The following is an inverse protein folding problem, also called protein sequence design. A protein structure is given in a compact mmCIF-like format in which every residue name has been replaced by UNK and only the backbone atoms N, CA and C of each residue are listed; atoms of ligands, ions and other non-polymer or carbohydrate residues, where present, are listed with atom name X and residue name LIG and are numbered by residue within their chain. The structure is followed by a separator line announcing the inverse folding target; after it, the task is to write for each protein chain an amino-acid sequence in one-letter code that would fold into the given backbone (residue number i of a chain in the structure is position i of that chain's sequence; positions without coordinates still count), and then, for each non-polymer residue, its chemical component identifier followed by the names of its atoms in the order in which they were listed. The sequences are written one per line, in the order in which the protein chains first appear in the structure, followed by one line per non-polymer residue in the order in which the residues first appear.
data_IF_561129867764
#
_entry.id   IF_561129867764
#
_cell.length_a   1.000
_cell.length_b   1.000
_cell.length_c   1.000
_cell.angle_alpha   90.00
_cell.angle_beta   90.00
_cell.angle_gamma   90.00
#
_symmetry.space_group_name_H-M   'P 1'
#
loop_
_entity.id
_entity.type
_entity.pdbx_description
1 polymer ?
#
# COMPACT_ATOMS: atom_id res chain seq x y z
N UNK A 1 0.58 8.87 -7.46
CA UNK A 1 1.37 8.66 -8.80
C UNK A 1 1.35 6.99 -9.19
N UNK A 2 1.68 6.79 -9.90
CA UNK A 2 1.55 5.11 -10.36
C UNK A 2 3.29 4.69 -11.04
N UNK A 3 4.13 4.46 -10.23
CA UNK A 3 5.69 3.51 -10.11
C UNK A 3 5.62 2.21 -11.19
N UNK A 4 6.32 1.77 -12.08
CA UNK A 4 7.09 0.86 -12.81
C UNK A 4 7.70 0.05 -11.85
N UNK A 5 7.83 -0.94 -11.74
CA UNK A 5 9.25 -1.81 -11.26
C UNK A 5 10.29 -1.17 -12.13
N UNK A 6 10.55 -0.84 -13.40
CA UNK A 6 11.82 -0.78 -14.38
C UNK A 6 12.01 1.00 -13.73
N UNK A 7 11.02 1.53 -13.05
CA UNK A 7 11.27 3.03 -13.26
C UNK A 7 12.34 3.51 -12.24
N UNK A 8 13.14 2.30 -11.22
CA UNK A 8 13.93 2.47 -9.81
C UNK A 8 13.99 1.69 -9.32
N UNK A 9 15.38 1.19 -8.70
CA UNK A 9 15.87 0.03 -8.28
C UNK A 9 15.49 0.22 -6.78
N UNK A 10 15.01 1.02 -6.16
CA UNK A 10 13.83 0.54 -4.55
C UNK A 10 12.60 0.28 -5.53
N UNK A 11 11.94 0.48 -6.27
CA UNK A 11 10.63 0.47 -6.67
C UNK A 11 10.82 -1.79 -6.97
N UNK A 12 11.95 -2.25 -7.79
CA UNK A 12 12.04 -3.50 -8.14
C UNK A 12 12.25 -3.92 -6.48
N UNK A 13 12.86 -3.62 -5.81
CA UNK A 13 13.69 -3.89 -4.12
C UNK A 13 11.81 -4.21 -3.62
N UNK A 14 11.00 -3.66 -3.97
CA UNK A 14 9.43 -3.81 -2.75
C UNK A 14 9.00 -4.49 -3.88
N UNK A 15 9.19 -4.99 -4.95
CA UNK A 15 8.09 -6.09 -5.83
C UNK A 15 9.21 -7.55 -5.27
N UNK A 16 9.84 -7.59 -5.28
CA UNK A 16 11.13 -8.85 -4.82
C UNK A 16 10.43 -9.09 -3.64
N UNK A 17 10.41 -8.28 -2.65
CA UNK A 17 10.40 -8.29 -1.12
C UNK A 17 8.57 -8.91 -1.26
N UNK A 18 7.94 -8.34 -1.99
CA UNK A 18 6.31 -8.84 -2.17
C UNK A 18 6.28 -10.13 -2.92
N UNK A 19 7.18 -10.29 -3.75
CA UNK A 19 6.93 -12.26 -4.19
C UNK A 19 7.33 -12.78 -2.76
N UNK A 20 7.95 -12.60 -2.64
CA UNK A 20 8.49 -13.35 -1.22
C UNK A 20 7.68 -13.90 -0.15
N UNK A 21 7.01 -12.54 -0.09
CA UNK A 21 6.55 -12.68 1.31
C UNK A 21 5.40 -13.26 1.02
N UNK A 22 4.93 -13.40 -0.19
CA UNK A 22 3.10 -13.71 -0.32
C UNK A 22 3.38 -15.25 -1.31
N UNK A 23 4.38 -15.32 -2.16
CA UNK A 23 4.60 -16.17 -2.98
C UNK A 23 3.48 -16.34 -4.23
N UNK A 24 3.58 -14.68 -4.63
CA UNK A 24 2.59 -14.45 -5.96
C UNK A 24 3.51 -13.89 -6.89
N UNK A 25 3.11 -13.98 -8.35
CA UNK A 25 3.86 -13.22 -8.95
C UNK A 25 3.74 -11.89 -9.48
N UNK A 26 4.61 -11.05 -9.58
CA UNK A 26 4.51 -9.51 -9.82
C UNK A 26 4.34 -9.41 -10.94
N UNK A 27 4.79 -10.09 -11.88
CA UNK A 27 4.35 -9.53 -13.19
C UNK A 27 3.14 -9.06 -13.56
N UNK A 28 2.23 -9.79 -13.19
CA UNK A 28 0.68 -9.95 -13.01
C UNK A 28 0.03 -8.91 -12.23
N UNK A 29 1.00 -8.30 -11.22
CA UNK A 29 0.61 -6.84 -10.65
C UNK A 29 0.38 -5.86 -11.14
N UNK A 30 -0.80 -4.98 -10.13
CA UNK A 30 -0.46 -2.83 -11.23
C UNK A 30 0.83 -2.51 -10.66
N UNK A 31 1.25 -1.58 -11.40
CA UNK A 31 1.99 -0.64 -10.94
C UNK A 31 1.79 -0.18 -9.64
N UNK A 32 2.44 0.29 -8.95
CA UNK A 32 2.60 0.83 -7.31
C UNK A 32 2.14 1.89 -7.41
N UNK A 33 1.23 2.13 -6.73
CA UNK A 33 0.10 3.31 -6.59
C UNK A 33 0.77 3.76 -5.23
N UNK A 34 1.15 5.49 -5.32
CA UNK A 34 1.47 6.25 -4.54
C UNK A 34 0.56 7.28 -4.36
N UNK A 35 -0.09 6.99 -3.24
CA UNK A 35 -0.86 7.95 -2.40
C UNK A 35 -0.84 8.66 -1.66
N UNK A 36 -0.94 10.08 -1.65
CA UNK A 36 -0.39 11.27 -0.53
C UNK A 36 -2.16 11.52 0.14
N UNK A 37 -2.15 11.67 1.25
CA UNK A 37 -3.18 12.04 1.68
C UNK A 37 -2.57 13.39 2.14
N UNK A 38 -3.20 14.79 2.04
CA UNK A 38 -3.09 15.43 2.55
C UNK A 38 -4.43 16.09 3.64
N UNK A 39 -3.93 16.42 4.79
CA UNK A 39 -5.26 16.39 5.96
C UNK A 39 -5.90 17.30 6.04
N UNK A 40 -7.47 17.33 6.01
CA UNK A 40 -7.61 18.38 6.66
C UNK A 40 -8.79 17.84 7.78
N UNK A 41 -8.96 18.09 8.79
CA UNK A 41 -9.55 18.03 9.73
C UNK A 41 -10.78 16.95 9.64
N UNK A 42 -11.85 17.49 8.40
CA UNK A 42 -13.29 16.75 8.31
C UNK A 42 -12.57 15.35 7.24
N UNK A 43 -11.91 14.77 6.90
CA UNK A 43 -11.87 13.93 5.79
C UNK A 43 -11.59 12.76 6.22
N UNK A 44 -10.84 12.59 8.11
CA UNK A 44 -9.98 11.56 8.66
C UNK A 44 -11.22 10.14 8.18
N UNK A 45 -12.16 10.25 8.20
CA UNK A 45 -12.65 9.01 7.86
C UNK A 45 -13.50 8.52 6.28
N UNK A 46 -13.31 9.35 5.25
CA UNK A 46 -13.62 9.71 3.92
C UNK A 46 -12.55 8.50 3.11
N UNK A 47 -10.67 8.94 3.66
CA UNK A 47 -9.55 8.59 3.22
C UNK A 47 -9.68 7.01 2.83
N UNK A 48 -10.22 6.10 4.11
CA UNK A 48 -9.64 4.88 4.04
C UNK A 48 -10.71 4.26 2.86
N UNK A 49 -12.06 4.65 3.36
CA UNK A 49 -13.06 4.27 2.27
C UNK A 49 -12.63 4.86 0.39
N UNK A 50 -12.08 6.21 0.71
CA UNK A 50 -11.94 6.41 -0.90
C UNK A 50 -10.70 5.48 -1.71
N UNK A 51 -9.68 5.30 -0.66
CA UNK A 51 -8.76 4.06 -1.06
C UNK A 51 -9.51 3.14 -1.63
N UNK A 52 -9.90 2.11 -0.77
CA UNK A 52 -11.06 1.48 -0.87
C UNK A 52 -12.06 1.11 -2.07
N UNK A 53 -12.51 2.23 -2.34
CA UNK A 53 -13.07 2.36 -3.53
C UNK A 53 -12.68 2.77 -4.93
N UNK A 54 -11.59 3.59 -4.60
CA UNK A 54 -10.86 3.75 -5.90
C UNK A 54 -9.87 2.71 -6.06
N UNK A 55 -9.53 1.54 -5.69
CA UNK A 55 -9.42 0.03 -5.74
C UNK A 55 -10.50 -0.34 -6.57
N UNK A 56 -11.04 -0.46 -5.86
CA UNK A 56 -12.21 -1.59 -6.24
C UNK A 56 -12.30 -1.50 -7.66
N UNK A 57 -12.49 0.26 -8.37
CA UNK A 57 -13.18 0.66 -9.76
C UNK A 57 -12.05 0.45 -10.77
N UNK A 58 -10.70 0.48 -10.59
CA UNK A 58 -10.01 -0.28 -12.02
C UNK A 58 -9.46 -1.48 -12.24
N UNK A 59 -10.13 -2.91 -11.81
CA UNK A 59 -9.32 -3.54 -12.56
C UNK A 59 -9.65 -4.44 -14.21
N UNK A 60 -10.57 -3.11 -14.49
CA UNK A 60 -10.90 -3.71 -15.98
C UNK A 60 -10.03 -3.47 -16.99
N UNK A 61 -8.68 -2.96 -16.94
CA UNK A 61 -7.64 -2.63 -17.61
C UNK A 61 -6.33 -3.18 -17.83
N UNK A 62 -6.08 -4.16 -17.33
CA UNK A 62 -4.73 -4.88 -17.68
C UNK A 62 -5.27 -6.07 -18.12
N UNK A 63 -6.44 -6.95 -18.33
CA UNK A 63 -6.82 -8.22 -18.17
C UNK A 63 -5.97 -9.52 -17.99
N UNK A 64 -5.48 -9.06 -17.33
CA UNK A 64 -4.74 -10.44 -15.83
C UNK A 64 -5.37 -11.13 -14.85
N UNK A 65 -6.97 -10.61 -14.62
CA UNK A 65 -7.81 -11.09 -14.18
C UNK A 65 -7.98 -10.46 -12.32
N UNK A 66 -9.19 -10.96 -11.47
CA UNK A 66 -9.23 -10.52 -10.47
C UNK A 66 -8.21 -10.36 -9.60
N UNK A 67 -8.08 -9.06 -8.78
CA UNK A 67 -7.00 -8.78 -7.73
C UNK A 67 -7.05 -9.90 -6.56
N UNK A 68 -6.53 -10.98 -5.92
CA UNK A 68 -6.43 -12.05 -4.91
C UNK A 68 -6.30 -11.35 -3.14
N UNK A 69 -4.96 -10.27 -3.64
CA UNK A 69 -4.41 -9.73 -2.57
C UNK A 69 -4.23 -7.89 -2.82
N UNK A 70 -3.73 -7.23 -1.69
CA UNK A 70 -3.64 -6.49 -1.63
C UNK A 70 -2.53 -5.96 -0.72
N UNK A 71 -1.46 -4.97 -0.50
CA UNK A 71 -0.76 -4.88 -0.15
C UNK A 71 -0.62 -3.22 0.46
N UNK A 72 -1.09 -2.65 1.72
CA UNK A 72 -0.62 -1.31 1.55
C UNK A 72 0.56 -0.63 2.86
N UNK A 73 1.52 -0.49 2.32
CA UNK A 73 3.03 -0.14 2.69
C UNK A 73 2.87 1.78 3.56
N UNK A 74 2.72 1.91 4.70
CA UNK A 74 2.74 2.69 5.03
C UNK A 74 3.93 3.75 5.05
N UNK A 75 4.30 4.65 4.28
CA UNK A 75 5.86 5.55 4.20
C UNK A 75 5.92 6.68 5.41
N UNK A 76 5.00 7.21 5.73
CA UNK A 76 4.71 8.29 6.67
C UNK A 76 3.50 7.80 7.72
N UNK A 77 3.69 8.40 8.72
CA UNK A 77 3.08 7.95 10.34
C UNK A 77 2.07 9.63 10.66
N UNK A 78 0.77 10.00 10.30
CA UNK A 78 0.19 11.13 10.69
C UNK A 78 -0.05 11.66 12.28
N UNK A 79 0.37 12.51 12.56
CA UNK A 79 -0.06 13.06 14.18
C UNK A 79 -1.39 12.74 14.58
N UNK A 80 -1.89 12.41 14.04
CA UNK A 80 -3.20 12.03 14.18
C UNK A 80 -4.57 11.03 13.13
N UNK A 81 -4.84 10.15 13.47
CA UNK A 81 -5.83 9.15 12.99
C UNK A 81 -4.94 8.35 11.58
N UNK A 82 -5.13 8.35 10.70
CA UNK A 82 -4.82 7.18 9.61
C UNK A 82 -5.13 5.98 10.05
N UNK A 83 -6.17 5.39 10.46
CA UNK A 83 -6.01 3.80 10.46
C UNK A 83 -6.69 3.44 9.00
N UNK A 84 -6.39 2.75 9.12
CA UNK A 84 -7.02 1.55 7.84
C UNK A 84 -8.02 0.91 9.04
N UNK A 85 -9.32 0.99 8.07
CA UNK A 85 -10.56 0.21 9.43
C UNK A 85 -11.02 -0.63 8.38
N UNK A 86 -11.23 -1.58 8.74
CA UNK A 86 -12.09 -2.96 8.01
C UNK A 86 -13.27 -3.11 8.78
N UNK A 87 -14.49 -2.35 8.28
CA UNK A 87 -15.95 -2.25 9.00
C UNK A 87 -16.80 -3.63 8.46
N UNK A 88 -16.63 -4.02 7.52
CA UNK A 88 -17.63 -4.91 6.53
C UNK A 88 -17.88 -6.23 7.63
N UNK A 89 -16.62 -6.94 7.82
CA UNK A 89 -16.89 -7.91 8.60
C UNK A 89 -15.81 -8.26 9.61
N UNK A 90 -14.92 -8.13 9.83
CA UNK A 90 -13.69 -7.97 10.81
C UNK A 90 -14.12 -7.02 12.23
N UNK A 91 -14.33 -5.50 11.92
CA UNK A 91 -14.63 -4.82 12.96
C UNK A 91 -13.24 -4.19 13.40
N UNK A 92 -11.97 -4.39 12.63
CA UNK A 92 -10.79 -3.98 13.01
C UNK A 92 -10.40 -3.17 12.10
N UNK A 93 -9.47 -2.61 12.75
CA UNK A 93 -8.59 -1.66 12.89
C UNK A 93 -6.85 -1.51 12.71
N UNK A 94 -6.05 -1.08 11.50
CA UNK A 94 -4.54 -1.25 11.83
C UNK A 94 -3.88 0.18 11.57
N UNK A 95 -3.13 0.22 12.45
CA UNK A 95 -2.57 1.32 12.82
C UNK A 95 -1.88 1.60 11.38
N UNK A 96 -1.54 3.19 10.78
CA UNK A 96 -0.55 3.45 10.26
C UNK A 96 0.49 3.94 11.38
N UNK A 97 1.22 2.51 10.66
CA UNK A 97 2.72 2.69 11.53
C UNK A 97 4.34 2.74 10.67
N UNK A 98 4.46 4.04 10.24
CA UNK A 98 6.29 4.05 9.24
C UNK A 98 6.66 2.32 9.35
N UNK A 99 7.18 1.85 8.33
CA UNK A 99 7.98 1.01 7.98
C UNK A 99 9.52 1.69 8.86
N UNK A 100 9.89 1.03 10.20
CA UNK A 100 11.34 1.38 10.69
C UNK A 100 12.32 0.14 10.73
N UNK A 101 13.35 0.63 9.71
CA UNK A 101 14.92 -0.51 9.39
C UNK A 101 15.76 0.13 10.43
N UNK A 102 16.45 -0.67 11.28
CA UNK A 102 17.37 -0.46 11.75
C UNK A 102 18.44 -0.72 10.53
N UNK A 103 19.13 0.30 10.12
CA UNK A 103 20.78 0.08 9.83
C UNK A 103 21.35 -0.10 10.78
N UNK A 104 21.49 -2.26 11.07
CA UNK A 104 22.86 -2.49 11.45
C UNK A 104 23.93 -1.48 11.05
N UNK A 105 24.45 -0.85 11.82
CA UNK A 105 25.90 0.21 11.91
C UNK A 105 26.80 -1.11 11.27
N UNK A 106 27.34 -0.95 9.85
CA UNK A 106 28.13 -2.03 9.63
C UNK A 106 29.87 -2.07 10.35
N UNK A 107 29.94 -1.22 11.82
CA UNK A 107 31.31 -1.42 12.66
C UNK A 107 30.87 -2.28 13.36
N UNK A 108 29.85 -3.05 13.72
CA UNK A 108 29.65 -3.86 14.54
C UNK A 108 29.90 -5.98 14.11
#
# INVERSE_FOLDING_TARGET
AWLKSAEHEIVNRIDRRLELATNLEVETAEDLQIKTSIENVHTINNLSLEIFLEMNQRFEKLGTGNRIATFLIYMTRPEIGGRTVFMSNLKISVPCTKVSYSTLDPTQ
#
